data_IF_096372907097
#
_entry.id   IF_096372907097
#
_cell.length_a   1.000
_cell.length_b   1.000
_cell.length_c   1.000
_cell.angle_alpha   90.00
_cell.angle_beta   90.00
_cell.angle_gamma   90.00
#
_symmetry.space_group_name_H-M   'P 1'
#
loop_
_entity.id
_entity.type
_entity.pdbx_description
1 polymer ?
#
# COMPACT_ATOMS: atom_id res chain seq x y z
N UNK A 1 -7.96 -25.53 -10.65
CA UNK A 1 -7.31 -25.68 -10.06
C UNK A 1 -5.96 -24.20 -9.71
N UNK A 2 -5.64 -23.88 -10.73
CA UNK A 2 -4.64 -22.65 -11.12
C UNK A 2 -5.67 -21.02 -11.29
N UNK A 3 -6.52 -21.81 -11.34
CA UNK A 3 -7.45 -20.26 -11.60
C UNK A 3 -7.87 -19.51 -9.95
N UNK A 4 -8.04 -21.18 -9.34
CA UNK A 4 -8.25 -20.66 -7.98
C UNK A 4 -7.04 -19.96 -6.96
N UNK A 5 -6.29 -20.16 -7.68
CA UNK A 5 -4.80 -20.08 -6.85
C UNK A 5 -4.19 -18.48 -7.20
N UNK A 6 -4.52 -18.27 -8.49
CA UNK A 6 -3.91 -17.05 -9.15
C UNK A 6 -5.26 -15.82 -7.98
N UNK A 7 -6.46 -16.37 -7.83
CA UNK A 7 -7.29 -15.21 -7.16
C UNK A 7 -6.55 -15.50 -5.67
N UNK A 8 -6.23 -15.96 -5.07
CA UNK A 8 -5.99 -16.43 -3.64
C UNK A 8 -4.44 -15.15 -4.11
N UNK A 9 -3.77 -15.45 -4.63
CA UNK A 9 -2.34 -14.68 -5.05
C UNK A 9 -2.74 -13.28 -4.79
N UNK A 10 -3.78 -12.77 -5.83
CA UNK A 10 -3.98 -11.48 -6.22
C UNK A 10 -4.82 -10.69 -4.54
N UNK A 11 -5.48 -11.33 -4.20
CA UNK A 11 -6.08 -10.79 -2.94
C UNK A 11 -4.93 -10.93 -1.70
N UNK A 12 -3.95 -11.73 -1.98
CA UNK A 12 -2.55 -11.50 -0.86
C UNK A 12 -1.91 -10.51 -1.20
N UNK A 13 -1.77 -10.36 -2.23
CA UNK A 13 -0.68 -8.75 -2.67
C UNK A 13 -1.59 -8.02 -2.72
N UNK A 14 -2.42 -7.90 -2.67
CA UNK A 14 -3.47 -6.47 -2.35
C UNK A 14 -3.62 -6.62 -0.52
N UNK A 15 -4.01 -7.20 -0.18
CA UNK A 15 -3.64 -7.42 1.43
C UNK A 15 -2.48 -6.66 2.01
N UNK A 16 -1.58 -7.27 1.41
CA UNK A 16 -0.32 -6.87 1.97
C UNK A 16 0.24 -5.53 1.51
N UNK A 17 -0.46 -4.93 0.55
CA UNK A 17 0.15 -3.85 0.12
C UNK A 17 -0.92 -2.34 0.86
N UNK A 18 -2.00 -3.10 1.15
CA UNK A 18 -2.79 -2.19 2.21
C UNK A 18 -1.86 -2.17 3.72
N UNK A 19 -1.58 -3.48 4.07
CA UNK A 19 -1.01 -3.53 5.13
C UNK A 19 0.46 -2.38 5.17
N UNK A 20 0.97 -2.48 3.81
CA UNK A 20 2.19 -1.56 3.93
C UNK A 20 1.78 -0.27 4.16
N UNK A 21 1.26 0.24 2.91
CA UNK A 21 0.49 1.46 2.55
C UNK A 21 -0.29 1.98 4.38
N UNK A 22 -0.73 1.42 5.05
CA UNK A 22 -1.26 1.85 6.15
C UNK A 22 0.50 1.98 7.31
N UNK A 23 0.84 1.02 7.22
CA UNK A 23 2.39 1.33 8.31
C UNK A 23 3.50 2.79 7.74
N UNK A 24 2.88 2.79 6.41
CA UNK A 24 3.88 4.33 5.61
C UNK A 24 2.74 5.40 6.46
N UNK A 25 1.56 5.35 6.33
CA UNK A 25 0.81 6.38 6.85
C UNK A 25 1.03 6.58 8.58
N UNK A 26 1.04 5.50 9.28
CA UNK A 26 1.83 5.75 10.46
C UNK A 26 2.91 6.18 11.29
N UNK A 27 3.92 6.13 10.20
CA UNK A 27 5.28 6.40 10.07
C UNK A 27 5.14 7.61 9.55
N UNK A 28 4.50 8.20 8.66
CA UNK A 28 4.69 9.61 8.41
C UNK A 28 3.43 10.67 9.34
N UNK A 29 2.28 10.15 9.96
CA UNK A 29 2.10 10.48 11.34
C UNK A 29 3.20 10.81 12.46
N UNK A 30 4.30 9.86 13.25
CA UNK A 30 4.71 9.44 13.73
C UNK A 30 6.34 10.82 12.88
N UNK A 31 6.50 10.59 12.10
CA UNK A 31 7.11 12.12 11.71
C UNK A 31 6.74 13.26 12.10
N UNK A 32 5.08 13.57 11.81
CA UNK A 32 4.55 14.49 11.77
C UNK A 32 4.40 15.41 13.22
N UNK A 33 4.63 14.23 14.17
CA UNK A 33 4.43 14.36 15.66
C UNK A 33 5.42 14.57 16.42
N UNK A 34 6.67 14.01 15.55
CA UNK A 34 8.52 14.38 16.29
C UNK A 34 8.67 15.91 15.78
N UNK A 35 8.25 15.64 14.50
CA UNK A 35 9.30 17.33 13.69
C UNK A 35 8.54 18.43 13.51
N UNK A 36 7.08 18.07 14.07
CA UNK A 36 6.34 19.06 14.23
C UNK A 36 5.65 19.86 12.63
N UNK A 37 6.81 19.62 11.73
CA UNK A 37 6.28 19.47 10.73
C UNK A 37 6.71 18.78 9.20
N UNK A 38 5.67 18.26 8.42
CA UNK A 38 5.84 17.29 7.56
C UNK A 38 5.95 18.15 6.16
N UNK A 39 7.17 17.71 5.52
CA UNK A 39 7.64 17.96 3.91
C UNK A 39 6.29 18.02 3.02
N UNK A 40 6.28 18.79 2.17
CA UNK A 40 5.24 18.99 1.12
C UNK A 40 4.75 17.95 0.73
N UNK A 41 5.85 17.24 -0.03
CA UNK A 41 5.89 15.97 -0.68
C UNK A 41 5.08 14.48 0.03
N UNK A 42 5.59 14.76 1.86
CA UNK A 42 4.77 13.64 2.38
C UNK A 42 3.27 13.85 2.42
N UNK A 43 2.85 15.48 3.03
CA UNK A 43 1.47 15.52 2.92
C UNK A 43 0.73 15.13 1.57
N UNK A 44 1.25 15.43 0.80
CA UNK A 44 0.79 14.91 -0.73
C UNK A 44 0.25 12.97 -0.49
N UNK A 45 1.30 12.55 -0.16
CA UNK A 45 1.11 11.04 0.30
C UNK A 45 0.31 10.84 1.06
N UNK A 46 0.53 11.59 1.92
CA UNK A 46 -0.60 11.14 3.31
C UNK A 46 -1.99 11.54 2.69
N UNK A 47 -2.18 12.53 1.63
CA UNK A 47 -3.50 12.46 1.08
C UNK A 47 -4.01 11.67 0.11
N UNK A 48 -3.10 10.76 -1.02
CA UNK A 48 -3.49 10.15 -1.76
C UNK A 48 -3.30 8.64 -1.92
N UNK A 49 -2.15 8.44 -0.69
CA UNK A 49 -1.90 6.87 -0.38
C UNK A 49 -3.52 6.20 0.07
N UNK A 50 -3.97 7.02 1.08
CA UNK A 50 -5.00 6.39 1.50
C UNK A 50 -6.37 6.14 0.35
N UNK A 51 -6.72 7.08 -0.44
CA UNK A 51 -7.56 6.88 -1.74
C UNK A 51 -6.79 5.82 -2.63
N UNK A 52 -5.48 5.35 -2.72
CA UNK A 52 -5.06 4.06 -3.33
C UNK A 52 -5.20 3.24 -2.64
N UNK A 53 -5.35 2.97 -1.11
CA UNK A 53 -5.22 1.85 -0.61
C UNK A 53 -7.21 1.58 -0.48
N UNK A 54 -7.52 2.77 -0.28
CA UNK A 54 -9.10 2.50 -0.51
C UNK A 54 -9.52 1.88 -1.70
N UNK A 55 -8.66 2.22 -3.32
CA UNK A 55 -9.31 1.79 -4.56
C UNK A 55 -8.55 0.19 -4.84
N UNK A 56 -7.74 -0.31 -3.95
CA UNK A 56 -6.91 -1.80 -3.72
C UNK A 56 -8.09 -2.58 -3.03
N UNK A 57 -8.60 -1.80 -1.73
CA UNK A 57 -9.73 -2.57 -0.82
C UNK A 57 -11.36 -3.03 -1.91
N UNK A 58 -11.55 -1.87 -2.69
CA UNK A 58 -12.52 -2.16 -3.92
C UNK A 58 -12.21 -2.76 -4.14
N UNK A 59 -11.35 -3.10 -5.09
CA UNK A 59 -10.64 -4.17 -6.15
C UNK A 59 -10.72 -5.92 -5.67
N UNK A 60 -10.48 -5.64 -4.23
CA UNK A 60 -10.19 -6.81 -3.77
C UNK A 60 -11.96 -7.51 -3.06
N UNK A 61 -12.68 -6.76 -3.16
CA UNK A 61 -14.13 -6.71 -2.22
C UNK A 61 -15.08 -6.97 -4.15
N UNK A 62 -13.92 -6.48 -4.92
CA UNK A 62 -15.02 -6.78 -6.43
C UNK A 62 -14.50 -8.17 -7.08
N UNK A 63 -13.04 -8.96 -6.27
CA UNK A 63 -12.68 -9.81 -7.20
C UNK A 63 -13.33 -11.04 -6.01
N UNK A 64 -13.38 -10.79 -4.56
CA UNK A 64 -13.95 -11.41 -3.34
C UNK A 64 -15.43 -11.86 -4.01
N UNK A 65 -16.09 -11.18 -4.60
CA UNK A 65 -17.46 -10.61 -5.05
C UNK A 65 -18.04 -11.25 -6.44
N UNK A 66 -16.69 -12.17 -6.85
CA UNK A 66 -16.99 -12.64 -8.49
C UNK A 66 -17.13 -11.87 -9.46
N UNK A 67 -17.46 -10.19 -9.18
CA UNK A 67 -17.53 -9.24 -10.00
C UNK A 67 -16.95 -8.85 -11.01
N UNK A 68 -15.48 -9.77 -10.92
CA UNK A 68 -14.64 -9.13 -11.87
C UNK A 68 -14.15 -10.83 -13.24
N UNK A 69 -13.85 -10.87 -14.35
CA UNK A 69 -13.62 -11.25 -14.76
C UNK A 69 -11.75 -11.73 -14.62
N UNK A 70 -11.78 -13.02 -14.66
CA UNK A 70 -10.15 -13.58 -14.95
C UNK A 70 -9.35 -13.10 -15.83
N UNK A 71 -9.65 -12.64 -16.58
CA UNK A 71 -8.49 -11.55 -17.48
C UNK A 71 -8.25 -10.44 -16.83
N UNK A 72 -9.34 -9.80 -16.64
CA UNK A 72 -8.97 -8.39 -15.77
C UNK A 72 -8.59 -8.56 -14.57
N UNK A 73 -8.42 -9.69 -13.90
CA UNK A 73 -7.44 -10.24 -12.64
C UNK A 73 -6.42 -10.23 -12.89
N UNK A 74 -6.37 -10.70 -13.64
CA UNK A 74 -4.87 -11.37 -14.68
C UNK A 74 -4.09 -9.91 -15.17
N UNK A 75 -4.63 -9.17 -16.04
CA UNK A 75 -4.13 -8.32 -16.19
C UNK A 75 -3.74 -7.13 -14.59
N UNK A 76 -4.63 -7.22 -14.12
CA UNK A 76 -4.31 -6.25 -13.08
C UNK A 76 -3.53 -6.75 -11.89
N UNK A 77 -2.69 -7.92 -12.10
CA UNK A 77 -1.87 -8.51 -11.18
C UNK A 77 -0.58 -7.53 -11.37
N UNK A 78 0.16 -7.34 -12.32
CA UNK A 78 1.43 -6.76 -12.74
C UNK A 78 1.34 -5.43 -11.73
N UNK A 79 -0.15 -4.61 -12.57
CA UNK A 79 -0.23 -3.20 -11.40
C UNK A 79 -0.07 -3.02 -9.93
N UNK A 80 -1.19 -4.14 -9.35
CA UNK A 80 -0.70 -4.40 -7.95
C UNK A 80 0.49 -4.63 -7.64
N UNK A 81 1.37 -5.28 -7.76
CA UNK A 81 2.91 -6.17 -7.63
C UNK A 81 3.61 -4.56 -7.66
N UNK A 82 3.57 -3.77 -8.82
CA UNK A 82 3.88 -2.97 -9.04
C UNK A 82 4.17 -1.33 -8.01
N UNK A 83 2.85 -1.52 -7.86
CA UNK A 83 2.41 -0.29 -6.38
C UNK A 83 2.91 -0.87 -5.02
N UNK A 84 3.09 -2.24 -4.74
CA UNK A 84 3.33 -2.57 -3.56
C UNK A 84 4.95 -2.57 -3.55
N UNK A 85 5.92 -2.47 -4.34
CA UNK A 85 6.63 -2.54 -4.71
C UNK A 85 7.44 -0.96 -3.94
N UNK A 86 6.27 0.22 -4.97
CA UNK A 86 6.94 1.41 -4.58
C UNK A 86 6.42 1.89 -3.41
N UNK A 87 5.70 1.26 -2.83
CA UNK A 87 4.56 1.79 -1.64
C UNK A 87 6.07 1.08 -0.23
N UNK A 88 5.98 0.37 -0.70
CA UNK A 88 7.50 -0.34 0.41
C UNK A 88 8.46 0.66 0.01
N UNK A 89 9.27 0.66 -1.09
CA UNK A 89 10.25 1.08 -1.47
C UNK A 89 9.76 2.70 -0.51
N UNK A 90 8.89 3.64 -0.73
CA UNK A 90 8.25 4.72 0.10
C UNK A 90 7.98 4.56 1.48
N UNK A 91 7.78 3.35 2.29
CA UNK A 91 8.18 3.04 3.51
C UNK A 91 9.64 2.95 4.08
N UNK A 92 10.45 2.35 3.09
CA UNK A 92 12.04 2.51 3.46
C UNK A 92 12.59 3.62 3.90
N UNK A 93 12.23 4.55 2.72
CA UNK A 93 12.86 6.03 2.54
C UNK A 93 11.81 6.70 3.48
N UNK A 94 10.75 6.51 4.19
CA UNK A 94 10.21 7.43 5.41
C UNK A 94 10.88 6.24 6.81
N UNK A 95 11.34 5.37 6.72
CA UNK A 95 11.93 4.52 8.13
C UNK A 95 13.12 5.21 8.68
N UNK A 96 13.82 5.47 6.88
CA UNK A 96 14.98 6.18 7.01
C UNK A 96 15.48 7.48 7.32
N UNK A 97 13.79 8.47 6.90
CA UNK A 97 14.60 9.80 7.38
C UNK A 97 13.97 9.69 8.56
N UNK A 98 12.92 9.37 9.48
CA UNK A 98 13.21 9.24 10.61
C UNK A 98 14.30 9.46 11.46
N UNK A 99 14.78 10.39 12.07
CA UNK A 99 16.00 9.90 13.38
C UNK A 99 15.64 8.59 14.03
N UNK A 100 16.78 7.88 14.04
CA UNK A 100 16.68 7.18 14.50
C UNK A 100 16.20 6.96 16.19
N UNK A 101 14.97 7.03 16.61
CA UNK A 101 14.76 7.11 17.85
C UNK A 101 15.85 5.95 18.96
N UNK A 102 15.93 6.78 19.49
CA UNK A 102 16.81 5.75 20.66
C UNK A 102 18.69 5.70 20.16
N UNK A 103 19.29 6.67 20.34
CA UNK A 103 20.61 6.74 20.66
C UNK A 103 20.61 6.91 21.97
N UNK A 104 20.11 6.27 23.27
CA UNK A 104 19.92 6.57 24.70
C UNK A 104 20.61 5.44 25.12
#
# INVERSE_FOLDING_TARGET
>A
MAEALAIVCIVANITQLVDSGSRVLKHLEEYQSELGEITEVFRHIKAELPVLLDAFRQTKAAIDSGSMQDETKKALLPAIEGCGVQIESLNDVIVKALPASSDF
#
